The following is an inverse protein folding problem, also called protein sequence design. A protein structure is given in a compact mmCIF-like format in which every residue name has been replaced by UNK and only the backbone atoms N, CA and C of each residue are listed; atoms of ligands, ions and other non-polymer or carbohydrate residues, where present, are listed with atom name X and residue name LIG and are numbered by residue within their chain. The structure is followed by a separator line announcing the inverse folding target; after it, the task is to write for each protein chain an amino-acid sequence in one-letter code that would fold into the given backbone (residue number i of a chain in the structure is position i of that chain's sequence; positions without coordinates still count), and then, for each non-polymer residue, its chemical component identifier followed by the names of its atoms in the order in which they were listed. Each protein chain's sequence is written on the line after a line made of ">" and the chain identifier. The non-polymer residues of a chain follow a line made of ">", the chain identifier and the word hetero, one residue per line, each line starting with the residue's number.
data_IF_927940683785
#
_entry.id   IF_927940683785
#
_cell.length_a   1.000
_cell.length_b   1.000
_cell.length_c   1.000
_cell.angle_alpha   90.00
_cell.angle_beta   90.00
_cell.angle_gamma   90.00
#
_symmetry.space_group_name_H-M   'P 1'
#
loop_
_entity.id
_entity.type
_entity.pdbx_description
1 polymer ?
#
# COMPACT_ATOMS: atom_id res chain seq x y z
N UNK A 1 29.48 4.99 16.13
CA UNK A 1 30.30 5.46 14.98
C UNK A 1 29.43 7.10 15.32
N UNK A 2 29.37 8.34 15.23
CA UNK A 2 28.89 9.26 14.81
C UNK A 2 28.23 9.15 13.55
N UNK A 3 26.42 9.39 13.02
CA UNK A 3 26.34 10.21 12.32
C UNK A 3 26.68 10.87 11.27
N UNK A 4 27.11 9.97 9.97
CA UNK A 4 27.62 11.49 8.82
C UNK A 4 26.30 12.48 8.77
N UNK A 5 26.51 13.87 8.90
CA UNK A 5 25.69 15.03 9.41
C UNK A 5 24.99 15.04 7.98
N UNK A 6 25.09 14.72 6.94
CA UNK A 6 24.36 14.92 5.33
C UNK A 6 23.55 13.53 5.13
N UNK A 7 22.93 12.47 6.29
CA UNK A 7 22.07 11.62 5.69
C UNK A 7 20.78 11.54 6.25
N UNK A 8 19.86 11.14 5.57
CA UNK A 8 18.35 11.49 5.88
C UNK A 8 18.19 10.55 7.11
N UNK A 9 17.55 10.84 8.15
CA UNK A 9 16.94 9.70 9.03
C UNK A 9 15.83 8.92 8.58
N UNK A 10 16.00 7.76 8.87
CA UNK A 10 15.00 6.32 8.69
C UNK A 10 13.89 6.14 9.77
N UNK A 11 13.11 6.68 9.58
CA UNK A 11 12.39 5.56 10.81
C UNK A 11 11.25 4.82 9.68
N UNK A 12 11.37 3.47 10.64
CA UNK A 12 10.36 2.49 10.40
C UNK A 12 8.83 2.63 11.28
N UNK A 13 7.63 2.83 10.10
CA UNK A 13 6.21 1.99 10.85
C UNK A 13 6.22 0.52 10.88
N UNK A 14 6.47 0.00 11.66
CA UNK A 14 6.18 -1.59 11.67
C UNK A 14 4.71 -1.66 12.78
N UNK A 15 4.08 -2.58 11.76
CA UNK A 15 2.43 -2.82 12.21
C UNK A 15 2.90 -4.36 12.44
N UNK A 16 2.45 -5.33 13.79
CA UNK A 16 1.99 -6.52 13.86
C UNK A 16 1.07 -6.70 14.93
N UNK A 17 0.22 -7.90 14.59
CA UNK A 17 -0.98 -8.68 15.46
C UNK A 17 -0.06 -10.24 15.09
N UNK A 18 -0.32 -10.59 16.17
CA UNK A 18 0.00 -11.95 16.89
C UNK A 18 1.48 -12.72 15.51
N UNK A 19 2.78 -11.78 15.78
CA UNK A 19 3.66 -12.17 14.78
C UNK A 19 5.09 -12.93 15.46
N UNK A 20 4.91 -13.14 16.27
CA UNK A 20 5.86 -13.68 17.30
C UNK A 20 6.52 -14.61 16.95
N UNK A 21 6.24 -15.71 15.41
CA UNK A 21 7.21 -16.40 14.88
C UNK A 21 7.76 -15.86 13.56
N UNK A 22 7.72 -14.65 13.10
CA UNK A 22 8.24 -13.81 12.06
C UNK A 22 9.12 -12.80 12.04
N UNK A 23 8.44 -12.39 13.40
CA UNK A 23 8.63 -10.55 13.66
C UNK A 23 10.66 -10.30 14.52
N UNK A 24 10.85 -11.76 14.64
CA UNK A 24 12.37 -11.06 15.17
C UNK A 24 13.52 -11.57 13.73
N UNK A 25 12.68 -12.36 12.74
CA UNK A 25 13.86 -12.19 11.39
C UNK A 25 13.40 -10.47 10.78
N UNK A 26 12.37 -10.18 10.68
CA UNK A 26 11.66 -9.18 10.10
C UNK A 26 12.95 -7.65 10.74
N UNK A 27 12.52 -7.49 12.28
CA UNK A 27 13.04 -6.50 12.75
C UNK A 27 14.88 -6.90 12.77
N UNK A 28 15.32 -8.33 13.12
CA UNK A 28 16.71 -8.35 12.91
C UNK A 28 17.36 -7.88 11.50
N UNK A 29 16.41 -8.21 10.21
CA UNK A 29 16.99 -7.50 8.85
C UNK A 29 16.57 -6.00 9.08
N UNK A 30 15.74 -4.83 9.63
CA UNK A 30 15.85 -3.47 9.78
C UNK A 30 17.33 -3.51 10.52
N UNK A 31 17.24 -3.67 11.50
CA UNK A 31 18.83 -3.21 12.44
C UNK A 31 19.84 -3.67 12.03
N UNK A 32 20.07 -4.81 11.03
CA UNK A 32 21.40 -5.01 10.13
C UNK A 32 21.34 -4.83 8.99
N UNK A 33 20.62 -3.74 8.72
CA UNK A 33 20.51 -2.71 7.05
C UNK A 33 22.26 -1.72 7.12
N UNK A 34 22.65 -1.86 5.74
CA UNK A 34 24.58 -0.89 5.67
C UNK A 34 23.82 0.62 6.15
N UNK A 35 22.74 1.58 5.38
CA UNK A 35 22.42 2.57 6.54
C UNK A 35 21.65 2.13 7.23
N UNK A 36 22.12 2.47 8.32
CA UNK A 36 21.34 2.65 9.81
C UNK A 36 19.78 3.01 9.78
N UNK A 37 19.06 2.72 10.22
CA UNK A 37 17.26 3.05 10.82
C UNK A 37 17.71 3.81 11.71
N UNK A 38 17.38 4.73 11.89
CA UNK A 38 17.38 5.79 13.21
C UNK A 38 16.68 5.46 14.35
N UNK A 39 14.99 5.07 14.03
CA UNK A 39 13.55 4.79 14.74
C UNK A 39 12.76 3.78 13.91
N UNK A 40 12.45 3.31 15.37
CA UNK A 40 11.32 2.23 14.81
C UNK A 40 10.00 2.47 16.05
N UNK A 41 9.18 2.74 15.35
CA UNK A 41 7.86 2.63 15.92
C UNK A 41 6.92 1.79 15.69
N UNK A 42 6.65 1.05 16.87
CA UNK A 42 5.43 -0.42 16.38
C UNK A 42 4.15 0.12 16.74
N UNK A 43 3.40 -0.07 15.84
CA UNK A 43 1.81 -0.29 16.38
C UNK A 43 1.50 -1.70 16.22
N UNK A 44 1.57 -2.21 17.74
CA UNK A 44 1.02 -3.27 18.34
C UNK A 44 -0.26 -3.61 18.05
N UNK A 45 -0.82 -4.11 17.55
CA UNK A 45 -2.71 -4.38 17.13
C UNK A 45 -3.15 -5.22 18.14
N UNK A 46 -2.98 -5.29 19.19
CA UNK A 46 -3.45 -6.16 20.37
C UNK A 46 -2.91 -7.52 20.21
N UNK A 47 -1.86 -7.95 20.12
CA UNK A 47 -0.99 -9.07 20.12
C UNK A 47 -1.76 -9.95 21.43
N UNK A 48 -1.57 -11.13 21.48
CA UNK A 48 -1.47 -11.97 22.61
C UNK A 48 -0.79 -13.06 23.35
N UNK A 49 0.38 -13.03 22.07
CA UNK A 49 1.62 -13.74 22.03
C UNK A 49 2.83 -12.80 22.56
N UNK A 50 3.94 -13.76 22.34
CA UNK A 50 5.25 -13.08 22.43
C UNK A 50 5.72 -12.15 21.73
N UNK A 51 5.12 -11.50 20.56
CA UNK A 51 5.02 -10.15 19.54
C UNK A 51 6.40 -9.32 20.04
N UNK A 52 5.79 -8.50 21.08
CA UNK A 52 6.42 -7.37 21.31
C UNK A 52 7.83 -7.42 22.07
N UNK A 53 7.54 -8.80 22.96
CA UNK A 53 8.85 -9.22 23.65
C UNK A 53 10.53 -9.33 22.78
N UNK A 54 9.61 -10.13 21.78
CA UNK A 54 10.94 -10.33 20.42
C UNK A 54 11.12 -9.19 19.84
N UNK A 55 10.78 -8.04 19.73
CA UNK A 55 10.80 -7.12 19.36
C UNK A 55 11.83 -6.28 20.07
N UNK A 56 11.79 -6.12 21.43
CA UNK A 56 12.41 -5.51 22.66
C UNK A 56 13.72 -6.81 22.61
N UNK A 57 13.89 -7.84 22.67
CA UNK A 57 14.95 -8.58 22.59
C UNK A 57 15.71 -8.07 21.73
N UNK A 58 15.17 -7.82 20.25
CA UNK A 58 16.11 -8.17 19.19
C UNK A 58 17.03 -6.29 18.88
N UNK A 59 15.79 -5.69 19.48
CA UNK A 59 16.33 -4.43 19.58
C UNK A 59 17.53 -3.98 20.54
N UNK A 60 17.33 -4.41 21.93
CA UNK A 60 18.35 -4.73 23.03
C UNK A 60 19.13 -5.23 22.83
N UNK A 61 19.41 -6.43 21.86
CA UNK A 61 20.54 -7.05 21.51
C UNK A 61 21.43 -5.88 20.74
N UNK A 62 21.12 -5.61 19.66
CA UNK A 62 21.58 -4.69 18.85
C UNK A 62 22.07 -3.37 19.40
N UNK A 63 21.51 -2.66 20.52
CA UNK A 63 21.83 -1.78 21.65
C UNK A 63 23.08 -2.05 21.99
N UNK A 64 23.02 -3.47 22.60
CA UNK A 64 24.48 -4.02 23.33
C UNK A 64 25.22 -3.83 22.37
N UNK A 65 25.04 -4.03 20.83
CA UNK A 65 25.90 -4.08 19.76
C UNK A 65 26.50 -2.74 19.38
N UNK A 66 26.00 -1.82 20.16
CA UNK A 66 26.45 -0.56 19.83
C UNK A 66 26.10 0.52 18.46
N UNK A 67 24.27 -0.57 18.28
CA UNK A 67 23.61 0.70 17.37
C UNK A 67 23.07 1.63 18.15
N UNK A 68 22.65 2.93 17.92
CA UNK A 68 22.10 3.97 18.29
C UNK A 68 20.77 3.71 17.32
N UNK A 69 19.62 3.50 18.28
CA UNK A 69 18.13 3.18 17.66
C UNK A 69 17.13 3.47 18.65
N UNK A 70 16.12 4.34 18.10
CA UNK A 70 15.17 4.70 19.13
C UNK A 70 14.05 3.81 18.86
N UNK A 71 13.30 3.23 19.92
CA UNK A 71 12.43 1.92 19.83
C UNK A 71 11.17 3.19 20.32
N UNK A 72 9.81 3.31 19.76
CA UNK A 72 8.56 3.47 20.65
C UNK A 72 7.58 2.49 19.95
N UNK A 73 6.71 1.87 21.14
CA UNK A 73 5.71 0.66 21.38
C UNK A 73 4.32 1.04 21.34
N UNK A 74 3.96 1.04 20.95
CA UNK A 74 2.29 1.50 21.18
C UNK A 74 1.56 0.35 21.14
N UNK A 75 1.14 -0.27 21.95
CA UNK A 75 0.09 -1.40 22.77
C UNK A 75 -1.18 -1.29 22.72
N UNK A 76 -2.14 -1.78 22.12
CA UNK A 76 -3.32 -1.50 21.47
C UNK A 76 -4.43 -2.92 22.89
N UNK A 77 -5.27 -2.27 23.27
CA UNK A 77 -6.35 -2.87 24.41
C UNK A 77 -7.05 -3.75 23.24
N UNK A 78 -7.57 -3.24 22.18
CA UNK A 78 -8.45 -3.76 21.17
C UNK A 78 -7.74 -3.49 19.50
N UNK A 79 -7.97 -4.48 18.55
CA UNK A 79 -7.49 -4.16 17.39
C UNK A 79 -8.37 -3.10 16.91
N UNK A 80 -7.45 -2.22 15.65
CA UNK A 80 -8.03 -0.94 15.31
C UNK A 80 -7.86 -1.50 13.48
N UNK A 81 -7.14 -2.92 13.11
CA UNK A 81 -7.40 -3.06 11.70
C UNK A 81 -6.29 -2.36 10.81
N UNK A 82 -5.33 -2.85 10.54
CA UNK A 82 -4.29 -2.44 9.09
C UNK A 82 -4.23 -1.39 9.12
N UNK A 83 -5.26 -0.84 8.07
CA UNK A 83 -4.78 0.50 8.06
C UNK A 83 -5.01 1.42 8.73
N UNK A 84 -5.71 1.50 9.86
CA UNK A 84 -5.92 2.80 11.02
C UNK A 84 -4.59 2.42 11.83
N UNK A 85 -3.75 1.23 12.12
CA UNK A 85 -2.60 1.10 12.62
C UNK A 85 -1.49 1.66 12.02
N UNK A 86 -1.72 1.37 11.02
CA UNK A 86 -0.31 2.26 10.08
C UNK A 86 -0.59 3.72 10.09
N UNK A 87 -1.86 4.30 9.95
CA UNK A 87 -2.02 5.58 9.98
C UNK A 87 -1.32 6.17 11.48
N UNK A 88 -1.84 5.71 12.48
CA UNK A 88 -1.24 5.89 13.88
C UNK A 88 -0.08 5.57 13.99
N UNK A 89 0.65 4.57 13.53
CA UNK A 89 2.23 4.63 13.48
C UNK A 89 3.07 5.21 12.83
N UNK A 90 2.67 6.04 11.53
CA UNK A 90 3.15 6.98 10.43
C UNK A 90 2.88 8.07 11.34
N UNK A 91 2.00 8.47 11.98
CA UNK A 91 1.76 9.56 12.89
C UNK A 91 2.89 10.10 13.85
N UNK A 92 3.53 9.11 14.10
CA UNK A 92 4.32 9.07 15.77
C UNK A 92 5.73 9.24 14.93
N UNK A 93 6.17 8.70 13.66
CA UNK A 93 7.22 8.63 13.17
C UNK A 93 7.85 10.12 12.82
N UNK A 94 9.33 10.08 13.32
CA UNK A 94 9.81 11.23 13.16
C UNK A 94 11.10 11.58 12.21
N UNK A 95 11.16 10.61 11.35
CA UNK A 95 12.04 10.73 10.46
C UNK A 95 12.38 11.28 9.22
N UNK A 96 13.25 12.22 8.83
CA UNK A 96 12.99 12.12 7.52
C UNK A 96 12.38 11.83 5.68
N UNK A 97 12.82 9.97 6.82
CA UNK A 97 12.09 9.07 5.70
C UNK A 97 11.48 7.99 6.62
N UNK A 98 10.58 7.57 5.75
CA UNK A 98 9.57 6.42 6.56
C UNK A 98 9.62 5.44 5.63
N UNK A 99 10.06 3.80 6.45
CA UNK A 99 9.84 3.10 5.59
C UNK A 99 8.46 2.57 6.21
N UNK A 100 7.37 2.06 5.50
CA UNK A 100 6.72 0.73 6.04
C UNK A 100 6.71 -0.42 5.71
N UNK A 101 6.39 -1.35 7.12
CA UNK A 101 6.90 -2.47 7.38
C UNK A 101 6.01 -3.39 8.24
N UNK A 102 5.65 -4.76 7.10
CA UNK A 102 4.90 -5.36 8.14
C UNK A 102 5.81 -6.34 8.80
N UNK A 103 5.66 -7.18 9.97
CA UNK A 103 5.57 -8.06 11.11
C UNK A 103 6.55 -9.41 10.21
N UNK A 104 6.39 -9.63 9.20
CA UNK A 104 6.39 -11.28 8.62
C UNK A 104 7.76 -11.50 7.21
N UNK A 105 8.39 -10.30 7.15
CA UNK A 105 8.73 -10.22 5.59
C UNK A 105 10.53 -10.13 6.17
N UNK A 106 11.47 -9.90 5.18
CA UNK A 106 12.42 -10.37 5.56
C UNK A 106 13.39 -8.34 4.23
N UNK A 107 14.35 -7.97 4.80
CA UNK A 107 15.14 -6.75 4.32
C UNK A 107 16.13 -7.19 3.80
N UNK A 108 16.75 -7.13 2.43
CA UNK A 108 18.16 -7.49 2.23
C UNK A 108 18.76 -6.10 2.55
N UNK A 109 20.18 -6.61 3.29
CA UNK A 109 20.96 -5.54 4.08
C UNK A 109 21.29 -4.20 3.24
N UNK A 110 21.07 -4.14 2.00
CA UNK A 110 21.48 -3.32 1.05
C UNK A 110 20.54 -2.38 0.47
N UNK A 111 18.57 -2.63 1.31
CA UNK A 111 17.36 -2.06 0.77
C UNK A 111 17.86 -0.59 0.99
N UNK A 112 17.77 -0.18 1.94
CA UNK A 112 18.08 1.45 1.90
C UNK A 112 18.80 1.74 1.26
N UNK A 113 19.74 1.34 1.15
CA UNK A 113 21.04 2.21 0.35
C UNK A 113 20.91 1.91 -1.07
N UNK A 114 19.90 1.87 -1.45
CA UNK A 114 18.97 1.39 -2.67
C UNK A 114 18.01 1.99 -3.16
N UNK A 115 17.16 2.20 -2.54
CA UNK A 115 16.48 3.56 -1.85
C UNK A 115 16.19 4.52 -1.60
N UNK A 116 16.72 5.43 -1.12
CA UNK A 116 17.44 6.23 -0.46
C UNK A 116 17.68 7.45 -1.18
N UNK A 117 18.76 6.78 -1.99
CA UNK A 117 19.36 7.75 -3.56
C UNK A 117 18.81 8.26 -4.44
N UNK A 118 17.39 7.73 -4.56
CA UNK A 118 16.10 8.13 -5.28
C UNK A 118 15.41 9.53 -5.05
N UNK A 119 15.51 9.46 -3.39
CA UNK A 119 15.02 10.92 -3.06
C UNK A 119 16.01 11.93 -2.83
N UNK A 120 17.04 11.73 -3.47
CA UNK A 120 18.16 12.84 -4.28
C UNK A 120 16.80 14.31 -5.31
N UNK A 121 16.03 13.36 -6.04
CA UNK A 121 15.08 14.29 -6.86
C UNK A 121 14.00 14.88 -5.86
N UNK A 122 13.97 16.30 -5.05
CA UNK A 122 12.50 16.53 -4.76
C UNK A 122 11.35 16.57 -5.00
N UNK A 123 11.19 16.13 -6.27
CA UNK A 123 9.49 15.85 -6.52
C UNK A 123 9.73 14.27 -6.34
N UNK A 124 10.00 13.92 -5.65
CA UNK A 124 9.58 12.09 -5.23
C UNK A 124 9.50 11.85 -3.76
N UNK A 125 7.85 12.06 -3.52
CA UNK A 125 7.14 11.43 -2.38
C UNK A 125 7.87 10.14 -1.94
N UNK A 126 7.62 9.42 -2.63
CA UNK A 126 7.28 7.68 -2.39
C UNK A 126 8.12 6.94 -2.96
N UNK A 127 8.73 5.94 -3.02
CA UNK A 127 9.88 4.70 -4.00
C UNK A 127 9.56 3.84 -3.28
N UNK A 128 9.08 2.90 -4.03
CA UNK A 128 8.72 1.39 -3.93
C UNK A 128 9.83 0.62 -4.85
N UNK A 129 10.01 -0.84 -4.00
CA UNK A 129 10.12 -1.66 -5.02
C UNK A 129 9.60 -2.96 -5.92
N UNK A 130 10.24 -4.08 -6.22
CA UNK A 130 9.97 -5.23 -6.63
C UNK A 130 9.92 -6.07 -5.18
N UNK A 131 9.48 -7.07 -5.21
CA UNK A 131 9.66 -8.16 -3.87
C UNK A 131 9.91 -9.66 -4.66
N UNK A 132 10.75 -10.49 -3.97
CA UNK A 132 11.04 -12.30 -4.28
C UNK A 132 9.96 -12.43 -3.42
N UNK A 133 9.06 -13.25 -3.63
CA UNK A 133 8.20 -14.35 -3.11
C UNK A 133 8.85 -15.25 -2.53
N UNK A 134 8.76 -15.24 -1.25
CA UNK A 134 9.20 -16.45 -0.19
C UNK A 134 8.20 -17.62 0.57
N UNK A 135 8.23 -18.59 0.53
CA UNK A 135 7.10 -19.23 1.45
C UNK A 135 7.32 -19.10 3.11
N UNK A 136 6.78 -19.65 4.09
CA UNK A 136 6.81 -19.84 5.22
C UNK A 136 8.21 -20.15 5.57
N UNK A 137 9.15 -21.02 5.34
CA UNK A 137 10.26 -21.17 5.59
C UNK A 137 10.96 -19.81 5.07
N UNK A 138 10.96 -18.91 4.66
CA UNK A 138 12.02 -17.97 3.91
C UNK A 138 12.42 -18.71 2.55
N UNK A 139 12.02 -19.80 1.84
CA UNK A 139 12.65 -20.57 0.91
C UNK A 139 11.97 -19.35 -0.63
N UNK A 140 13.07 -19.27 -1.32
CA UNK A 140 12.58 -18.31 -2.84
C UNK A 140 11.28 -19.57 -3.31
N UNK A 141 10.06 -18.99 -3.30
CA UNK A 141 9.03 -19.50 -4.89
C UNK A 141 9.41 -19.29 -6.33
N UNK A 142 10.92 -18.52 -6.74
CA UNK A 142 10.54 -18.47 -7.74
C UNK A 142 9.85 -17.36 -8.69
N UNK A 143 9.24 -16.50 -7.74
CA UNK A 143 8.09 -15.55 -8.59
C UNK A 143 8.62 -13.95 -7.78
N UNK A 144 8.37 -13.16 -8.66
CA UNK A 144 8.87 -11.96 -8.53
C UNK A 144 6.94 -10.74 -7.70
N UNK A 145 7.17 -9.96 -6.88
CA UNK A 145 5.47 -9.30 -6.28
C UNK A 145 4.85 -8.66 -7.28
N UNK A 146 5.42 -8.24 -8.49
CA UNK A 146 4.87 -7.40 -9.75
C UNK A 146 4.37 -8.10 -10.59
N UNK A 147 4.82 -9.39 -11.04
CA UNK A 147 3.99 -10.38 -11.92
C UNK A 147 3.27 -11.19 -11.30
N UNK A 148 3.20 -11.22 -10.01
CA UNK A 148 1.93 -11.66 -9.54
C UNK A 148 0.67 -10.67 -9.56
N UNK A 149 1.21 -9.87 -9.43
CA UNK A 149 -0.07 -8.54 -9.85
C UNK A 149 -0.45 -8.16 -11.20
N UNK A 150 0.37 -9.12 -12.22
CA UNK A 150 0.38 -8.72 -13.52
C UNK A 150 0.47 -7.55 -14.37
N UNK A 151 1.09 -6.70 -13.73
CA UNK A 151 2.04 -5.63 -14.11
C UNK A 151 2.32 -5.61 -14.75
N UNK A 152 2.21 -4.87 -16.39
CA UNK A 152 2.27 -4.66 -17.39
C UNK A 152 3.27 -4.11 -17.33
N UNK A 153 4.42 -4.08 -18.42
CA UNK A 153 5.86 -3.06 -18.99
C UNK A 153 5.30 -1.94 -18.65
N UNK A 154 4.07 -1.63 -19.65
CA UNK A 154 4.03 -0.14 -19.73
C UNK A 154 3.30 0.69 -18.64
N UNK A 155 2.74 -0.11 -17.71
CA UNK A 155 2.74 0.16 -16.10
C UNK A 155 3.95 0.65 -15.39
N UNK A 156 4.84 -0.79 -15.58
CA UNK A 156 6.47 -1.16 -14.54
C UNK A 156 6.79 0.36 -14.71
N UNK A 157 7.05 0.95 -16.30
CA UNK A 157 7.50 1.79 -16.69
C UNK A 157 6.96 3.56 -16.31
N UNK A 158 5.71 3.37 -16.48
CA UNK A 158 4.97 4.39 -15.42
C UNK A 158 5.30 5.15 -14.42
N UNK A 159 5.31 3.83 -13.53
CA UNK A 159 5.53 3.84 -12.01
C UNK A 159 7.24 4.18 -12.26
N UNK A 160 8.07 3.87 -12.69
CA UNK A 160 9.80 4.16 -13.12
C UNK A 160 9.89 5.65 -12.69
N UNK A 161 9.12 6.05 -14.07
CA UNK A 161 9.12 7.38 -14.65
C UNK A 161 8.55 9.13 -13.87
N UNK A 162 7.37 8.11 -13.18
CA UNK A 162 6.59 9.53 -12.42
C UNK A 162 5.80 9.53 -12.71
N UNK A 163 5.18 8.70 -13.83
CA UNK A 163 3.55 8.47 -14.64
C UNK A 163 2.55 7.50 -14.21
N UNK A 164 2.75 7.71 -12.73
CA UNK A 164 1.76 6.46 -11.90
C UNK A 164 0.76 6.75 -11.83
N UNK A 165 -0.19 7.90 -12.23
CA UNK A 165 -1.02 8.28 -11.93
C UNK A 165 -2.20 7.57 -12.14
N UNK A 166 -1.80 7.46 -13.61
CA UNK A 166 -3.18 6.97 -14.44
C UNK A 166 -3.16 5.03 -14.15
N UNK A 167 -2.47 4.78 -13.76
CA UNK A 167 -1.87 3.45 -13.45
C UNK A 167 -3.00 3.29 -12.13
N UNK A 168 -2.47 3.94 -11.21
CA UNK A 168 -3.12 4.01 -9.46
C UNK A 168 -4.18 4.32 -9.50
N UNK A 169 -5.23 5.25 -10.35
CA UNK A 169 -6.51 5.66 -10.63
C UNK A 169 -7.54 4.93 -11.18
N UNK A 170 -7.00 3.67 -11.79
CA UNK A 170 -7.30 2.11 -12.30
C UNK A 170 -7.35 1.15 -11.33
N UNK A 171 -5.90 0.96 -10.61
CA UNK A 171 -5.92 -0.55 -9.99
C UNK A 171 -4.22 0.15 -9.02
N UNK A 172 -4.28 -0.20 -8.19
CA UNK A 172 -2.95 -0.46 -6.89
C UNK A 172 -2.28 -1.87 -7.57
N UNK A 173 -0.71 -1.12 -7.80
CA UNK A 173 0.83 -1.89 -7.79
C UNK A 173 1.74 -1.72 -6.92
N UNK A 174 1.32 -0.98 -5.68
CA UNK A 174 2.39 -0.69 -4.55
C UNK A 174 1.84 -1.57 -3.36
N UNK A 175 2.62 -2.33 -3.05
CA UNK A 175 2.78 -3.28 -1.56
C UNK A 175 3.44 -2.31 -0.44
N UNK A 176 2.61 -2.49 0.66
CA UNK A 176 3.08 -1.26 1.65
C UNK A 176 4.53 -1.76 1.86
N UNK A 177 4.80 -2.74 2.19
CA UNK A 177 5.76 -3.45 2.62
C UNK A 177 7.15 -3.05 1.78
N UNK A 178 7.21 -2.91 0.36
CA UNK A 178 7.82 -2.38 -0.45
C UNK A 178 8.43 -0.49 -0.33
N UNK A 179 7.53 0.00 0.64
CA UNK A 179 7.18 1.21 0.13
C UNK A 179 8.32 2.25 1.37
N UNK A 180 9.06 3.18 0.82
CA UNK A 180 9.48 3.94 1.51
C UNK A 180 8.97 5.27 1.11
N UNK A 181 8.66 6.33 2.06
CA UNK A 181 8.43 7.77 2.07
C UNK A 181 9.23 9.54 2.59
N UNK A 182 8.93 10.77 1.75
CA UNK A 182 9.50 11.49 3.00
C UNK A 182 8.36 11.61 4.29
N UNK A 183 8.86 11.97 4.98
CA UNK A 183 8.19 11.67 6.28
C UNK A 183 7.20 13.13 6.30
N UNK A 184 7.78 14.04 6.27
CA UNK A 184 6.52 15.06 6.04
C UNK A 184 5.37 14.69 5.25
N UNK A 185 5.93 13.98 4.05
CA UNK A 185 4.51 13.71 3.22
C UNK A 185 3.78 12.90 4.04
N UNK A 186 4.60 11.38 4.31
CA UNK A 186 3.64 10.69 4.52
C UNK A 186 2.89 11.34 5.80
N UNK A 187 2.71 11.85 6.65
CA UNK A 187 2.41 12.50 8.19
C UNK A 187 1.39 13.53 7.29
N UNK A 188 1.89 14.48 6.28
CA UNK A 188 1.04 15.34 5.77
C UNK A 188 0.02 15.02 5.11
N UNK A 189 -0.23 13.33 4.44
CA UNK A 189 -1.17 12.88 3.77
C UNK A 189 -2.09 11.89 4.69
N UNK A 190 -2.33 11.83 6.50
CA UNK A 190 -3.05 11.67 6.90
C UNK A 190 -4.16 12.73 7.14
N UNK A 191 -5.43 12.47 7.83
CA UNK A 191 -5.79 11.07 7.67
C UNK A 191 -5.96 9.67 6.42
N UNK A 192 -5.94 8.57 6.21
CA UNK A 192 -6.10 7.65 5.36
C UNK A 192 -7.55 8.07 5.33
N UNK A 193 -8.08 8.38 3.79
CA UNK A 193 -8.69 8.63 3.63
C UNK A 193 -10.08 7.18 3.44
N UNK A 194 -11.47 7.75 3.16
CA UNK A 194 -12.26 6.53 3.60
C UNK A 194 -12.39 5.25 2.55
N UNK A 195 -12.28 3.98 2.97
CA UNK A 195 -12.50 2.67 1.48
C UNK A 195 -10.96 2.68 1.41
N UNK A 196 -9.78 3.56 1.98
CA UNK A 196 -8.31 2.77 1.32
C UNK A 196 -7.87 2.30 2.63
N UNK A 197 -6.90 1.33 2.18
CA UNK A 197 -5.83 0.99 2.95
C UNK A 197 -4.96 1.77 2.76
N UNK A 198 -4.04 1.65 3.53
CA UNK A 198 -2.58 2.85 3.90
C UNK A 198 -1.66 2.76 2.83
N UNK A 199 -1.23 1.22 1.94
CA UNK A 199 -0.46 1.48 1.07
C UNK A 199 -0.94 2.22 -0.54
N UNK A 200 -2.29 1.63 -0.37
CA UNK A 200 -3.31 2.26 -1.66
C UNK A 200 -3.44 3.99 -1.87
N UNK A 201 -3.38 4.69 -0.35
CA UNK A 201 -3.65 6.11 0.00
C UNK A 201 -2.40 6.45 -0.32
N UNK A 202 -1.15 6.50 0.41
CA UNK A 202 -0.15 6.91 0.32
C UNK A 202 0.42 7.35 -1.45
N UNK A 203 0.04 5.53 -1.83
CA UNK A 203 1.15 5.56 -3.32
C UNK A 203 -0.46 6.85 -3.95
N UNK A 204 -1.37 6.77 -4.08
CA UNK A 204 -2.47 7.61 -4.73
C UNK A 204 -2.44 9.20 -4.68
N UNK A 205 -1.64 9.29 -3.39
CA UNK A 205 -1.94 10.97 -2.81
C UNK A 205 -0.27 11.48 -3.20
N UNK A 206 1.04 10.34 -3.35
CA UNK A 206 2.09 10.55 -4.30
C UNK A 206 1.87 10.90 -5.36
N UNK A 207 0.54 9.82 -6.44
CA UNK A 207 0.95 10.23 -7.42
C UNK A 207 0.08 11.66 -7.81
N UNK A 208 -0.38 11.95 -7.17
CA UNK A 208 -1.23 13.36 -7.77
C UNK A 208 -0.11 14.54 -8.00
N UNK A 209 0.94 14.45 -7.94
CA UNK A 209 2.71 15.10 -7.89
C UNK A 209 3.26 14.66 -8.49
N UNK A 210 2.84 13.61 -9.19
CA UNK A 210 3.69 12.57 -10.31
C UNK A 210 5.49 11.97 -9.01
N UNK A 211 5.10 11.61 -7.41
CA UNK A 211 6.05 11.60 -6.60
C UNK A 211 6.09 10.38 -6.62
N UNK A 212 5.68 8.92 -7.53
CA UNK A 212 6.01 7.83 -7.45
C UNK A 212 6.76 7.82 -7.94
N UNK A 213 8.14 6.84 -7.45
CA UNK A 213 9.24 5.52 -8.30
C UNK A 213 8.82 4.40 -8.24
N UNK A 214 9.37 3.49 -9.09
CA UNK A 214 9.59 2.19 -8.94
C UNK A 214 11.14 1.91 -9.11
N UNK A 215 12.09 1.25 -8.25
CA UNK A 215 12.84 1.02 -8.26
C UNK A 215 12.86 -0.46 -8.81
N UNK A 216 12.94 -1.21 -10.05
CA UNK A 216 12.12 -2.73 -10.52
C UNK A 216 12.99 -3.72 -10.35
N UNK A 217 14.14 -3.73 -9.02
CA UNK A 217 14.98 -4.47 -8.05
C UNK A 217 13.98 -5.10 -7.21
N UNK A 218 14.18 -6.45 -6.99
CA UNK A 218 13.62 -6.99 -5.61
C UNK A 218 14.46 -6.46 -4.17
N UNK A 219 13.61 -5.89 -3.25
CA UNK A 219 14.65 -5.46 -2.19
C UNK A 219 13.72 -5.54 -1.38
N UNK A 220 13.11 -6.59 -1.11
CA UNK A 220 12.20 -7.17 0.06
C UNK A 220 11.80 -8.97 -0.23
N UNK A 221 12.05 -9.66 0.95
CA UNK A 221 12.00 -10.70 0.56
C UNK A 221 10.28 -11.06 0.93
N UNK A 222 9.05 -11.08 0.39
CA UNK A 222 7.59 -11.15 0.77
C UNK A 222 7.12 -12.57 0.97
N UNK A 223 7.35 -12.85 2.50
CA UNK A 223 6.62 -14.23 2.71
C UNK A 223 5.46 -14.10 2.18
N UNK A 224 5.16 -15.61 2.25
CA UNK A 224 3.67 -16.06 1.84
C UNK A 224 3.34 -16.89 3.07
N UNK A 225 1.99 -16.81 3.64
CA UNK A 225 1.90 -18.09 4.65
C UNK A 225 0.62 -17.86 4.94
N UNK A 226 -0.11 -18.93 5.64
CA UNK A 226 -1.89 -19.04 5.33
C UNK A 226 -2.04 -17.80 6.52
N UNK A 227 -1.84 -17.03 7.16
CA UNK A 227 -2.10 -16.18 7.90
C UNK A 227 -2.04 -14.78 7.45
N UNK A 228 -1.15 -14.19 5.82
CA UNK A 228 -1.55 -12.90 5.57
C UNK A 228 -2.67 -12.40 5.77
N UNK A 229 -2.94 -11.25 6.46
CA UNK A 229 -4.23 -10.67 6.32
C UNK A 229 -4.68 -10.07 5.07
N UNK A 230 -3.46 -9.26 4.16
CA UNK A 230 -3.83 -9.36 2.39
C UNK A 230 -2.47 -9.42 1.64
N UNK A 231 -2.59 -9.91 1.12
CA UNK A 231 -1.17 -11.12 0.42
C UNK A 231 -1.72 -11.14 -1.04
N UNK A 232 -0.67 -10.97 -2.07
CA UNK A 232 -0.58 -11.33 -3.27
C UNK A 232 -0.20 -12.90 -3.16
N UNK A 233 -0.98 -13.62 -2.74
CA UNK A 233 -1.14 -15.74 -3.11
C UNK A 233 -1.39 -15.83 -4.37
N UNK A 234 -0.73 -16.60 -5.12
CA UNK A 234 -0.67 -17.44 -6.31
C UNK A 234 -2.01 -18.49 -6.29
N UNK A 235 -2.64 -18.38 -4.94
CA UNK A 235 -3.48 -19.67 -4.52
C UNK A 235 -5.08 -18.85 -4.22
N UNK A 236 -5.27 -17.75 -4.63
CA UNK A 236 -6.68 -17.64 -3.88
C UNK A 236 -7.61 -17.62 -4.68
N UNK A 237 -7.90 -19.09 -5.24
CA UNK A 237 -9.31 -19.47 -5.92
C UNK A 237 -10.12 -18.89 -5.18
N UNK A 238 -10.20 -19.19 -3.61
CA UNK A 238 -11.72 -18.42 -2.48
C UNK A 238 -11.63 -17.04 -2.66
N UNK A 239 -10.35 -16.44 -2.69
CA UNK A 239 -10.59 -14.71 -2.52
C UNK A 239 -11.26 -14.30 -3.69
N UNK A 240 -10.44 -14.76 -4.85
CA UNK A 240 -11.27 -14.65 -6.10
C UNK A 240 -12.46 -14.87 -6.02
N UNK A 241 -13.44 -16.31 -5.70
CA UNK A 241 -14.53 -16.64 -5.56
C UNK A 241 -14.85 -15.18 -4.67
N UNK A 242 -14.73 -14.90 -3.49
CA UNK A 242 -15.01 -14.06 -2.33
C UNK A 242 -15.64 -12.35 -3.38
N UNK A 243 -14.19 -12.20 -4.05
CA UNK A 243 -14.60 -10.66 -4.94
C UNK A 243 -15.27 -10.86 -6.13
N UNK A 244 -16.01 -11.72 -6.78
CA UNK A 244 -16.86 -11.80 -7.73
C UNK A 244 -18.04 -12.51 -6.28
N UNK A 245 -17.70 -12.89 -5.47
CA UNK A 245 -19.93 -12.92 -4.97
C UNK A 245 -19.75 -12.23 -4.33
N UNK A 246 -18.97 -11.04 -3.84
CA UNK A 246 -19.22 -9.52 -2.93
C UNK A 246 -20.16 -8.78 -3.38
N UNK A 247 -20.89 -9.04 -2.49
CA UNK A 247 -21.82 -7.46 -2.75
C UNK A 247 -22.03 -6.73 -3.47
N UNK A 248 -22.98 -6.47 -4.98
CA UNK A 248 -22.60 -5.45 -5.12
C UNK A 248 -22.34 -4.12 -4.74
N UNK A 249 -23.41 -3.70 -3.77
CA UNK A 249 -23.64 -2.39 -3.13
C UNK A 249 -22.47 -1.90 -2.08
N UNK A 250 -22.18 -3.32 -1.60
CA UNK A 250 -20.65 -2.59 -0.49
C UNK A 250 -19.54 -2.68 -0.85
N UNK A 251 -19.74 -3.61 -2.40
CA UNK A 251 -18.24 -2.77 -3.43
C UNK A 251 -18.91 -1.59 -3.98
N UNK A 252 -19.80 -1.08 -4.66
CA UNK A 252 -19.92 -0.09 -4.91
C UNK A 252 -20.00 1.03 -3.89
N UNK A 253 -20.44 1.07 -2.87
CA UNK A 253 -19.75 1.94 -1.63
C UNK A 253 -18.63 2.28 -1.31
N UNK A 254 -18.09 0.82 -0.97
CA UNK A 254 -16.72 1.25 -0.68
C UNK A 254 -15.62 1.97 -2.08
N UNK A 255 -15.94 2.28 -3.30
CA UNK A 255 -15.24 2.38 -4.33
C UNK A 255 -16.10 4.09 -4.42
N UNK A 256 -17.00 3.88 -4.31
CA UNK A 256 -17.44 5.65 -4.41
C UNK A 256 -16.77 6.69 -2.87
N UNK A 257 -16.64 5.62 -1.98
CA UNK A 257 -16.06 6.20 -0.81
C UNK A 257 -14.85 6.43 -1.03
N UNK A 258 -13.73 5.61 -1.62
CA UNK A 258 -12.74 5.89 -2.04
C UNK A 258 -12.25 6.92 -3.17
N UNK A 259 -13.05 7.55 -4.28
CA UNK A 259 -13.31 8.17 -5.22
C UNK A 259 -13.60 9.42 -4.92
N UNK A 260 -14.70 9.45 -3.84
CA UNK A 260 -14.62 11.22 -3.30
C UNK A 260 -13.75 11.25 -2.39
N UNK A 261 -13.31 10.11 -1.24
CA UNK A 261 -11.65 10.94 -0.26
C UNK A 261 -10.85 11.41 -1.04
N UNK A 262 -10.54 10.88 -2.12
CA UNK A 262 -8.90 11.41 -2.72
C UNK A 262 -9.61 12.61 -3.66
N UNK A 263 -10.80 12.92 -3.92
CA UNK A 263 -11.26 13.91 -4.62
C UNK A 263 -11.19 15.45 -3.79
N UNK A 264 -11.92 15.15 -2.76
CA UNK A 264 -11.96 15.87 -1.58
C UNK A 264 -10.44 16.20 -1.07
N UNK A 265 -9.42 15.30 -0.90
CA UNK A 265 -8.06 15.26 -1.11
C UNK A 265 -7.66 16.00 -1.78
N UNK A 266 -7.88 16.19 -2.90
CA UNK A 266 -7.20 17.19 -3.91
C UNK A 266 -7.56 18.13 -4.20
N UNK A 267 -8.92 18.60 -3.72
CA UNK A 267 -9.19 19.71 -3.23
C UNK A 267 -8.80 20.88 -2.61
N UNK A 268 -8.68 19.96 -1.39
CA UNK A 268 -8.17 20.79 -0.05
C UNK A 268 -6.61 21.44 -0.60
N UNK A 269 -5.73 20.49 -1.39
CA UNK A 269 -4.51 20.21 -1.61
C UNK A 269 -4.10 20.92 -3.08
N UNK A 270 -4.30 22.10 -3.70
CA UNK A 270 -4.68 22.41 -4.92
C UNK A 270 -2.98 22.44 -5.36
N UNK A 271 -2.12 22.58 -4.33
CA UNK A 271 -0.44 22.65 -4.88
C UNK A 271 0.41 21.38 -5.21
N UNK A 272 -0.41 20.05 -4.42
CA UNK A 272 -0.38 18.37 -4.89
C UNK A 272 -1.13 17.86 -6.40
N UNK A 273 -2.22 18.33 -6.35
CA UNK A 273 -3.11 18.28 -7.60
C UNK A 273 -3.81 19.30 -8.72
N UNK A 274 -3.08 19.45 -9.73
CA UNK A 274 -2.95 20.10 -10.56
C UNK A 274 -4.91 20.67 -11.46
N UNK A 275 -5.31 21.24 -11.89
CA UNK A 275 -6.82 21.42 -12.11
C UNK A 275 -6.59 20.25 -12.92
N UNK A 276 -6.28 19.56 -14.23
CA UNK A 276 -6.92 18.92 -14.80
C UNK A 276 -6.74 17.22 -13.86
N UNK A 277 -6.07 17.12 -12.80
CA UNK A 277 -6.22 15.91 -12.40
C UNK A 277 -6.97 15.74 -11.03
N UNK A 278 -7.57 16.80 -10.67
CA UNK A 278 -8.28 17.03 -9.47
C UNK A 278 -10.32 16.80 -10.70
N UNK A 279 -10.08 17.22 -11.68
CA UNK A 279 -11.07 17.35 -12.57
C UNK A 279 -11.29 15.58 -13.00
N UNK A 280 -9.85 15.00 -13.47
CA UNK A 280 -10.34 13.55 -13.45
C UNK A 280 -10.73 12.82 -12.35
N UNK A 281 -9.87 13.07 -11.04
CA UNK A 281 -11.17 12.53 -9.58
C UNK A 281 -12.30 12.60 -9.77
N UNK A 282 -12.99 13.67 -10.24
CA UNK A 282 -14.78 14.20 -9.93
C UNK A 282 -15.09 13.71 -10.54
N UNK A 283 -14.57 13.06 -12.52
CA UNK A 283 -14.76 12.39 -13.48
C UNK A 283 -14.75 10.54 -12.91
N UNK A 284 -13.79 10.42 -11.96
CA UNK A 284 -13.50 9.01 -11.61
C UNK A 284 -14.66 8.84 -10.81
N UNK A 285 -15.29 9.46 -9.58
CA UNK A 285 -16.43 9.56 -8.85
C UNK A 285 -17.55 9.69 -9.58
N UNK A 286 -17.61 10.77 -10.35
CA UNK A 286 -19.32 10.69 -11.17
C UNK A 286 -19.34 9.09 -11.66
N UNK A 287 -18.34 8.61 -12.38
CA UNK A 287 -18.35 7.27 -13.13
C UNK A 287 -18.72 6.00 -11.92
N UNK A 288 -18.40 6.34 -10.89
CA UNK A 288 -18.37 5.18 -9.82
C UNK A 288 -20.03 5.48 -9.34
N UNK A 289 -20.28 6.29 -9.24
CA UNK A 289 -21.33 6.92 -8.90
C UNK A 289 -22.37 6.26 -9.82
N UNK A 290 -22.01 6.29 -10.98
CA UNK A 290 -22.94 5.62 -12.22
C UNK A 290 -22.84 4.36 -12.37
N UNK A 291 -22.03 4.00 -12.14
CA UNK A 291 -21.80 2.43 -11.83
C UNK A 291 -22.84 1.87 -10.77
N UNK A 292 -22.62 2.39 -9.59
CA UNK A 292 -23.90 2.11 -8.73
C UNK A 292 -25.08 2.07 -8.97
N UNK A 293 -25.37 2.98 -9.88
CA UNK A 293 -27.20 3.27 -9.95
C UNK A 293 -27.61 2.14 -11.37
N UNK A 294 -26.33 1.37 -12.25
CA UNK A 294 -27.18 0.39 -12.97
C UNK A 294 -27.85 -0.20 -12.64
N UNK A 295 -28.95 -0.83 -13.81
CA UNK A 295 -30.61 -1.70 -13.17
C UNK A 295 -29.77 -2.79 -12.38
N UNK A 296 -30.69 -3.29 -11.87
CA UNK A 296 -30.82 -4.71 -11.16
C UNK A 296 -30.94 -5.58 -12.25
N UNK A 297 -31.70 -5.41 -13.27
CA UNK A 297 -31.42 -6.38 -14.36
C UNK A 297 -30.45 -6.60 -15.12
N UNK A 298 -29.92 -8.13 -15.33
CA UNK A 298 -28.52 -7.82 -15.92
C UNK A 298 -28.61 -7.57 -17.66
N UNK A 299 -29.91 -7.55 -18.12
CA UNK A 299 -30.28 -7.67 -19.56
C UNK A 299 -30.65 -6.28 -19.84
N UNK A 300 -30.68 -5.56 -18.81
CA UNK A 300 -30.79 -4.27 -18.55
C UNK A 300 -29.67 -2.87 -18.64
N UNK A 301 -29.05 -3.66 -18.08
CA UNK A 301 -27.83 -3.07 -18.19
C UNK A 301 -26.71 -3.26 -19.41
N UNK A 302 -26.73 -4.27 -20.09
CA UNK A 302 -26.11 -4.61 -21.22
C UNK A 302 -25.98 -3.04 -22.18
N UNK A 303 -27.01 -2.02 -22.10
CA UNK A 303 -27.03 -1.11 -23.48
C UNK A 303 -26.20 0.10 -22.87
N UNK A 304 -26.49 0.39 -21.66
CA UNK A 304 -25.49 1.18 -20.48
C UNK A 304 -24.09 0.69 -20.39
N UNK A 305 -23.68 -0.52 -20.38
CA UNK A 305 -22.73 -0.85 -19.81
C UNK A 305 -21.41 -1.14 -20.91
N UNK A 306 -22.21 -1.77 -22.42
CA UNK A 306 -21.88 -1.29 -23.71
C UNK A 306 -21.31 0.58 -24.09
N UNK A 307 -22.36 1.46 -24.00
CA UNK A 307 -21.93 2.57 -24.15
C UNK A 307 -20.97 3.12 -23.50
N UNK A 308 -20.41 2.90 -22.46
CA UNK A 308 -19.73 3.50 -21.45
C UNK A 308 -18.25 2.70 -21.76
N UNK A 309 -18.51 1.48 -22.34
CA UNK A 309 -17.25 0.96 -22.36
C UNK A 309 -16.50 1.33 -24.08
N UNK A 310 -17.45 1.60 -24.53
CA UNK A 310 -17.52 2.38 -26.20
C UNK A 310 -16.97 3.32 -26.30
N UNK A 311 -17.23 4.47 -24.92
CA UNK A 311 -16.69 5.57 -24.80
C UNK A 311 -15.48 4.97 -24.06
N UNK A 312 -14.74 4.10 -23.67
CA UNK A 312 -13.20 4.08 -23.01
C UNK A 312 -13.27 4.13 -21.56
N UNK A 313 -14.87 4.41 -21.17
CA UNK A 313 -14.74 5.40 -19.56
C UNK A 313 -14.34 4.07 -18.73
N UNK A 314 -14.31 2.43 -18.62
CA UNK A 314 -13.95 1.17 -18.30
C UNK A 314 -12.52 1.41 -18.64
N UNK A 315 -11.96 1.52 -19.47
CA UNK A 315 -10.80 1.75 -19.27
C UNK A 315 -9.64 2.81 -18.46
N UNK A 316 -10.49 4.23 -19.14
CA UNK A 316 -9.94 5.10 -18.35
C UNK A 316 -9.79 5.04 -16.63
N UNK A 317 -10.99 4.94 -16.50
CA UNK A 317 -11.26 4.52 -14.50
C UNK A 317 -11.46 3.58 -14.06
N UNK A 318 -11.08 2.62 -14.79
CA UNK A 318 -10.94 1.12 -14.13
C UNK A 318 -9.87 0.13 -14.53
N UNK A 319 -10.40 -1.66 -14.68
CA UNK A 319 -9.64 -2.50 -14.99
C UNK A 319 -10.33 -2.64 -16.65
N UNK A 320 -10.94 -1.94 -17.22
CA UNK A 320 -11.49 -2.28 -18.57
C UNK A 320 -12.20 -3.40 -18.77
N UNK A 321 -12.01 -4.17 -19.41
CA UNK A 321 -13.14 -5.60 -19.81
C UNK A 321 -13.14 -6.37 -18.92
N UNK A 322 -12.68 -6.38 -17.54
CA UNK A 322 -12.69 -6.93 -16.47
C UNK A 322 -13.96 -6.69 -15.79
N UNK A 323 -13.91 -5.26 -15.40
CA UNK A 323 -14.63 -4.34 -14.77
C UNK A 323 -16.05 -4.05 -15.66
N UNK A 324 -15.95 -4.55 -16.72
CA UNK A 324 -17.21 -4.71 -17.91
C UNK A 324 -17.83 -5.93 -17.69
N UNK A 325 -16.78 -6.76 -17.33
CA UNK A 325 -17.50 -8.75 -17.04
C UNK A 325 -18.19 -8.20 -16.24
N UNK A 326 -17.65 -7.80 -14.96
CA UNK A 326 -18.21 -7.92 -13.79
C UNK A 326 -19.24 -7.15 -13.53
N UNK A 327 -19.59 -5.96 -13.84
CA UNK A 327 -21.15 -5.38 -13.98
C UNK A 327 -22.37 -5.51 -14.94
N UNK A 328 -21.67 -6.69 -15.48
CA UNK A 328 -22.66 -7.61 -16.20
C UNK A 328 -23.25 -9.11 -15.54
N UNK A 329 -22.36 -9.63 -15.00
CA UNK A 329 -22.37 -10.72 -14.48
C UNK A 329 -22.66 -10.70 -12.90
N UNK A 330 -22.08 -9.50 -12.09
CA UNK A 330 -22.69 -9.35 -10.34
C UNK A 330 -23.99 -9.09 -9.96
N UNK A 331 -24.89 -10.19 -9.16
CA UNK A 331 -26.10 -10.26 -8.53
C UNK A 331 -26.12 -8.91 -7.78
N UNK A 332 -27.13 -8.11 -8.07
CA UNK A 332 -27.63 -7.10 -7.27
C UNK A 332 -27.96 -7.51 -6.15
N UNK A 333 -27.68 -6.95 -4.90
CA UNK A 333 -28.55 -7.53 -3.53
C UNK A 333 -29.47 -6.53 -3.70
N UNK A 334 -30.98 -7.36 -3.17
CA UNK A 334 -32.00 -7.07 -2.98
C UNK A 334 -32.48 -6.56 -1.60
N UNK A 335 -31.37 -5.70 -1.50
CA UNK A 335 -31.78 -4.56 0.19
C UNK A 335 -31.89 -2.96 -1.30
N UNK A 336 -32.98 -2.78 -0.16
CA UNK A 336 -33.30 -1.36 -0.65
C UNK A 336 -32.45 -0.54 0.48
N UNK A 337 -31.70 0.38 0.11
CA UNK A 337 -30.86 1.34 0.72
C UNK A 337 -32.30 2.14 1.39
#
# INVERSE_FOLDING_TARGET
>A
MSRPADRPTVSVALCTHNGERFVGQQVTSILNQTVPVDEIVVGDDASRDGTVAVIEAAVADARGRGLEIDLTIVRREAPLGVAKNFEDTVARTTGDLVALSDQDDVWPADRLARLIPVFSDPAVMLVHSDARLVDADGVPTGGLLLDTLDATVRERNALTSGHAFDVLLRRNLITGATAVMRGPFARGALPIGEGWIHDEWFAMVAALSGGVRLVPEPLLDYRQHGGNQIGASAVDWERRRQKLTEARDERAARLIARAASIAEFADAHPEVANARIRETLHRKLAHERWRASLPVSRVARVPRVAAAAVGGRYHRYNRGLIDVARDLAQPATTRPL
#
